data_IF_771692876632
#
_entry.id   IF_771692876632
#
_cell.length_a   1.000
_cell.length_b   1.000
_cell.length_c   1.000
_cell.angle_alpha   90.00
_cell.angle_beta   90.00
_cell.angle_gamma   90.00
#
_symmetry.space_group_name_H-M   'P 1'
#
loop_
_entity.id
_entity.type
_entity.pdbx_description
1 polymer ?
#
# COMPACT_ATOMS: atom_id res chain seq x y z
N UNK A 1 10.36 -6.29 16.76
CA UNK A 1 10.69 -5.18 16.41
C UNK A 1 10.26 -4.87 15.31
N UNK A 2 9.49 -3.48 14.76
CA UNK A 2 8.72 -2.67 13.63
C UNK A 2 9.58 -1.57 12.56
N UNK A 3 9.38 -1.51 11.79
CA UNK A 3 10.35 -1.12 10.53
C UNK A 3 9.37 -0.69 9.60
N UNK A 4 8.76 0.28 9.46
CA UNK A 4 8.14 1.07 8.35
C UNK A 4 8.96 1.93 6.94
N UNK A 5 8.67 1.62 6.24
CA UNK A 5 9.44 2.23 5.00
C UNK A 5 8.07 3.86 4.04
N UNK A 6 8.88 4.57 3.85
CA UNK A 6 8.24 5.25 3.13
C UNK A 6 8.99 4.47 1.73
N UNK A 7 7.67 3.97 0.35
CA UNK A 7 8.31 3.27 -0.83
C UNK A 7 9.00 4.73 -1.49
N UNK A 8 9.85 4.30 -2.73
CA UNK A 8 10.10 5.10 -3.48
C UNK A 8 8.94 5.63 -4.17
N UNK A 9 8.89 7.34 -4.37
CA UNK A 9 8.48 8.42 -4.94
C UNK A 9 6.83 8.55 -3.86
N UNK A 10 7.32 8.24 -2.75
CA UNK A 10 6.20 8.80 -1.62
C UNK A 10 7.31 8.81 0.06
N UNK A 11 6.41 10.38 0.46
CA UNK A 11 7.17 10.62 1.79
C UNK A 11 8.55 10.88 1.78
N UNK A 12 9.43 10.71 2.45
CA UNK A 12 11.26 11.34 2.55
C UNK A 12 11.96 10.22 2.26
N UNK A 13 11.36 9.25 1.17
CA UNK A 13 12.29 8.23 0.45
C UNK A 13 12.33 9.33 -0.72
N UNK A 14 13.40 8.61 -1.69
CA UNK A 14 14.13 9.40 -2.95
C UNK A 14 12.98 9.50 -4.01
N UNK A 15 12.80 10.59 -5.31
CA UNK A 15 12.00 10.76 -5.83
C UNK A 15 12.98 9.57 -7.51
N UNK A 16 12.07 9.14 -8.33
CA UNK A 16 12.94 8.41 -9.17
C UNK A 16 12.02 8.34 -10.36
N UNK A 17 12.00 8.37 -11.48
CA UNK A 17 11.13 7.95 -12.92
C UNK A 17 11.27 6.84 -12.98
N UNK A 18 11.69 5.76 -12.45
CA UNK A 18 11.33 4.12 -12.51
C UNK A 18 10.27 4.05 -11.22
N UNK A 19 9.08 3.56 -11.37
CA UNK A 19 7.94 3.01 -10.56
C UNK A 19 7.42 1.78 -11.23
N UNK A 20 7.69 0.78 -10.40
CA UNK A 20 6.68 -0.26 -10.29
C UNK A 20 6.81 -1.01 -8.65
N UNK A 21 5.93 -2.06 -8.69
CA UNK A 21 5.78 -2.79 -7.55
C UNK A 21 7.62 -3.82 -7.70
N UNK A 22 8.12 -4.65 -8.33
CA UNK A 22 9.39 -5.32 -8.38
C UNK A 22 10.45 -4.38 -7.78
N UNK A 23 10.68 -3.22 -8.85
CA UNK A 23 11.44 -2.51 -8.26
C UNK A 23 11.37 -1.83 -6.78
N UNK A 24 10.10 -1.58 -6.47
CA UNK A 24 10.27 -1.31 -4.61
C UNK A 24 9.92 -2.21 -3.65
N UNK A 25 10.02 -3.35 -4.24
CA UNK A 25 10.47 -4.58 -3.22
C UNK A 25 11.73 -4.87 -3.39
N UNK A 26 12.52 -4.91 -4.37
CA UNK A 26 13.98 -4.45 -4.14
C UNK A 26 14.26 -3.64 -3.29
N UNK A 27 13.78 -2.20 -3.59
CA UNK A 27 13.94 -1.26 -2.58
C UNK A 27 13.68 -1.54 -0.79
N UNK A 28 13.10 -2.16 -0.77
CA UNK A 28 12.98 -3.09 0.19
C UNK A 28 14.30 -4.16 1.17
N UNK A 29 14.11 -5.16 0.04
CA UNK A 29 15.21 -5.78 0.15
C UNK A 29 16.39 -5.20 0.37
N UNK A 30 17.12 -4.58 -0.32
CA UNK A 30 18.33 -3.83 -0.11
C UNK A 30 18.09 -2.93 1.29
N UNK A 31 17.03 -2.62 1.86
CA UNK A 31 17.45 -1.87 3.39
C UNK A 31 17.74 -2.99 4.48
N UNK A 32 17.80 -4.32 4.16
CA UNK A 32 18.14 -5.39 4.77
C UNK A 32 19.32 -5.36 5.56
N UNK A 33 20.01 -5.20 4.81
CA UNK A 33 21.44 -5.66 5.01
C UNK A 33 21.79 -4.40 5.84
N UNK A 34 21.75 -3.13 5.61
CA UNK A 34 22.32 -1.82 6.40
C UNK A 34 21.21 -1.44 7.85
N UNK A 35 20.02 -2.39 7.85
CA UNK A 35 18.98 -2.19 9.09
C UNK A 35 19.28 -3.38 9.78
N UNK A 36 20.13 -4.91 9.17
CA UNK A 36 20.54 -5.48 10.16
C UNK A 36 19.45 -6.74 10.67
N UNK A 37 18.27 -6.69 9.13
CA UNK A 37 17.52 -7.35 9.40
C UNK A 37 17.63 -8.99 8.54
N UNK A 38 17.77 -9.81 9.27
CA UNK A 38 18.21 -11.07 8.69
C UNK A 38 16.93 -11.81 7.52
N UNK A 39 15.57 -11.90 8.40
CA UNK A 39 14.43 -12.30 7.78
C UNK A 39 13.43 -11.39 8.65
N UNK A 40 11.89 -11.34 8.21
CA UNK A 40 10.73 -10.53 8.39
C UNK A 40 9.80 -11.00 8.12
N UNK A 41 8.40 -10.99 8.80
CA UNK A 41 6.78 -10.92 8.17
C UNK A 41 6.87 -9.72 7.44
N UNK A 42 6.26 -9.30 6.62
CA UNK A 42 6.14 -8.81 5.78
C UNK A 42 4.52 -8.09 5.35
N UNK A 43 4.56 -6.99 5.61
CA UNK A 43 3.20 -6.54 5.85
C UNK A 43 3.13 -5.34 5.20
N UNK A 44 1.87 -5.34 4.11
CA UNK A 44 1.64 -4.52 2.81
C UNK A 44 -0.02 -4.19 2.76
N UNK A 45 -0.39 -2.93 2.74
CA UNK A 45 -1.90 -2.56 2.86
C UNK A 45 -1.69 -1.98 1.34
N UNK A 46 -2.92 -2.40 0.34
CA UNK A 46 -3.17 -1.70 -0.92
C UNK A 46 -2.23 -1.67 -1.89
N UNK A 47 -1.45 -1.24 -2.47
CA UNK A 47 -0.42 -0.96 -3.79
C UNK A 47 1.28 -1.54 -2.30
N UNK A 48 0.97 -1.15 -1.22
CA UNK A 48 2.08 -1.74 -0.48
C UNK A 48 1.99 -3.47 -0.44
N UNK A 49 0.61 -3.97 -0.67
CA UNK A 49 0.55 -5.09 -0.34
C UNK A 49 0.95 -5.92 -1.77
N UNK A 50 0.52 -5.17 -2.78
CA UNK A 50 1.16 -5.79 -3.94
C UNK A 50 3.10 -5.76 -4.19
N UNK A 51 3.35 -4.65 -3.36
CA UNK A 51 5.14 -4.72 -2.96
C UNK A 51 5.30 -5.82 -1.94
N UNK A 52 4.47 -5.84 -0.74
CA UNK A 52 4.64 -6.91 -0.19
C UNK A 52 4.71 -8.69 -0.68
N UNK A 53 3.66 -8.92 -1.68
CA UNK A 53 3.23 -10.26 -2.65
C UNK A 53 4.36 -10.68 -3.20
N UNK A 54 4.97 -9.35 -4.03
CA UNK A 54 6.08 -9.60 -4.74
C UNK A 54 7.29 -9.70 -4.46
N UNK A 55 7.79 -9.00 -3.31
CA UNK A 55 8.49 -9.23 -1.96
C UNK A 55 8.91 -10.90 -1.87
N UNK A 56 7.56 -11.21 -1.37
CA UNK A 56 7.69 -12.94 -0.98
C UNK A 56 7.60 -13.71 -1.69
N UNK A 57 7.48 -13.33 -2.83
CA UNK A 57 7.63 -14.14 -4.50
C UNK A 57 9.30 -13.95 -4.59
N UNK A 58 9.87 -12.91 -4.54
CA UNK A 58 11.05 -12.71 -5.23
C UNK A 58 12.03 -12.99 -4.22
N UNK A 59 12.17 -12.92 -2.87
CA UNK A 59 12.94 -13.17 -1.30
C UNK A 59 12.40 -14.12 -0.42
N UNK A 60 11.65 -15.20 -1.08
CA UNK A 60 11.50 -16.17 -0.03
C UNK A 60 12.16 -16.66 0.97
N UNK A 61 13.53 -16.57 0.85
CA UNK A 61 14.68 -16.77 1.93
C UNK A 61 14.75 -15.91 3.54
N UNK A 62 14.41 -14.78 2.55
CA UNK A 62 14.02 -13.56 4.15
C UNK A 62 13.15 -13.25 4.45
N UNK A 63 12.01 -14.12 3.57
CA UNK A 63 10.31 -13.58 4.57
C UNK A 63 9.80 -14.66 5.40
N UNK A 64 10.01 -14.29 6.53
CA UNK A 64 9.01 -15.54 7.47
C UNK A 64 7.87 -15.46 7.63
N UNK A 65 7.41 -14.55 6.64
CA UNK A 65 5.40 -14.44 6.24
C UNK A 65 5.25 -13.55 5.49
N UNK A 66 3.86 -13.32 5.17
CA UNK A 66 3.29 -12.48 4.27
C UNK A 66 1.83 -12.11 4.68
N UNK A 67 1.96 -11.03 5.43
CA UNK A 67 0.23 -10.15 5.07
C UNK A 67 0.32 -9.49 3.88
N UNK A 68 -1.02 -9.95 2.95
CA UNK A 68 -1.70 -9.10 2.70
C UNK A 68 -3.10 -8.38 2.88
N UNK A 69 -3.47 -6.73 3.47
CA UNK A 69 -4.19 -6.05 3.64
C UNK A 69 -5.01 -5.22 2.23
N UNK A 70 -6.38 -5.94 2.41
CA UNK A 70 -7.43 -5.77 1.78
C UNK A 70 -6.55 -5.61 0.01
N UNK A 71 -5.74 -6.77 -0.40
CA UNK A 71 -5.56 -6.60 -1.98
C UNK A 71 -5.31 -8.21 -2.43
N UNK A 72 -5.96 -8.42 -4.03
CA UNK A 72 -5.44 -10.05 -4.00
C UNK A 72 -4.36 -10.03 -5.02
N UNK A 73 -3.30 -10.93 -4.95
CA UNK A 73 -2.41 -10.85 -6.51
C UNK A 73 -3.08 -10.65 -7.79
N UNK A 74 -4.72 -10.38 -8.08
CA UNK A 74 -5.06 -10.22 -9.18
C UNK A 74 -4.79 -8.79 -9.85
N UNK A 75 -5.33 -8.66 -11.26
CA UNK A 75 -5.13 -6.84 -12.23
C UNK A 75 -5.99 -6.39 -11.83
N UNK A 76 -6.05 -5.25 -11.43
CA UNK A 76 -7.53 -4.09 -10.96
C UNK A 76 -7.54 -3.00 -12.26
N UNK A 77 -8.73 -2.86 -12.72
CA UNK A 77 -9.01 -1.74 -13.38
C UNK A 77 -8.84 -0.40 -12.49
N UNK A 78 -8.24 0.23 -13.53
CA UNK A 78 -7.79 1.40 -13.18
C UNK A 78 -8.92 2.43 -12.96
N UNK A 79 -9.06 3.15 -11.70
CA UNK A 79 -9.62 4.27 -11.24
C UNK A 79 -10.17 4.71 -10.47
N UNK A 80 -8.56 5.53 -10.44
CA UNK A 80 -8.21 6.79 -9.21
C UNK A 80 -7.86 7.87 -10.29
N UNK A 81 -8.44 8.27 -11.55
CA UNK A 81 -7.58 8.86 -12.44
C UNK A 81 -8.06 10.57 -11.72
N UNK A 82 -9.51 10.18 -11.65
CA UNK A 82 -10.23 11.66 -11.05
C UNK A 82 -9.24 12.09 -9.72
N UNK A 83 -8.78 11.19 -8.94
CA UNK A 83 -7.96 11.54 -7.72
C UNK A 83 -6.66 12.31 -8.34
N UNK A 84 -6.28 11.70 -9.08
CA UNK A 84 -4.85 12.38 -9.58
C UNK A 84 -5.00 13.26 -10.74
N UNK A 85 -5.89 14.13 -11.07
CA UNK A 85 -6.95 15.40 -11.57
C UNK A 85 -6.81 16.31 -10.46
N UNK A 86 -7.87 15.79 -9.58
CA UNK A 86 -7.94 16.72 -8.32
C UNK A 86 -6.76 16.94 -7.67
N UNK A 87 -5.74 15.95 -7.56
CA UNK A 87 -4.10 16.92 -6.87
C UNK A 87 -3.41 17.13 -7.88
N UNK A 88 -3.95 17.21 -8.67
CA UNK A 88 -2.70 18.11 -10.31
C UNK A 88 -3.70 19.54 -10.16
N UNK A 89 -5.12 19.73 -9.67
CA UNK A 89 -5.91 21.17 -10.22
C UNK A 89 -5.97 21.92 -8.83
N UNK A 90 -5.10 21.44 -7.51
CA UNK A 90 -5.02 21.81 -6.59
C UNK A 90 -3.91 23.00 -6.46
N UNK A 91 -3.65 24.34 -6.63
CA UNK A 91 -3.17 25.28 -6.71
C UNK A 91 -2.05 25.65 -5.27
N UNK A 92 -1.24 24.71 -5.18
CA UNK A 92 -0.66 24.59 -3.82
C UNK A 92 0.15 26.18 -3.27
N UNK A 93 0.55 26.56 -4.31
CA UNK A 93 1.28 27.67 -4.21
C UNK A 93 0.81 29.19 -3.38
N UNK A 94 -1.00 28.93 -3.47
CA UNK A 94 -1.64 30.24 -3.31
C UNK A 94 -2.09 29.67 -2.18
N UNK A 95 -2.37 28.39 -1.99
CA UNK A 95 -3.26 28.23 -0.23
C UNK A 95 -2.00 28.74 0.96
N UNK A 96 -2.69 28.95 2.02
CA UNK A 96 -1.93 29.60 2.80
C UNK A 96 -2.32 27.96 4.24
N UNK A 97 -3.64 27.89 4.02
CA UNK A 97 -4.24 26.57 5.40
C UNK A 97 -4.21 25.32 4.61
N UNK A 98 -3.99 24.09 5.46
CA UNK A 98 -4.47 22.74 5.48
C UNK A 98 -5.66 22.85 4.88
N UNK A 99 -6.81 23.46 5.15
CA UNK A 99 -7.95 23.55 5.60
C UNK A 99 -8.72 23.85 3.92
N UNK A 100 -7.66 25.09 3.17
CA UNK A 100 -8.01 25.32 2.03
C UNK A 100 -7.72 24.70 1.08
N UNK A 101 -6.69 23.50 1.14
CA UNK A 101 -6.15 22.42 0.65
C UNK A 101 -7.41 20.81 0.49
N UNK A 102 -7.54 20.79 1.80
CA UNK A 102 -8.86 20.01 2.15
C UNK A 102 -9.96 19.84 1.32
N UNK A 103 -11.02 21.69 1.55
CA UNK A 103 -11.95 22.25 1.01
C UNK A 103 -11.89 21.95 -0.92
N UNK A 104 -10.73 22.34 -1.28
CA UNK A 104 -10.09 22.00 -2.35
C UNK A 104 -10.32 20.68 -3.50
N UNK A 105 -10.03 19.85 -2.59
CA UNK A 105 -9.95 18.11 -2.89
C UNK A 105 -11.30 17.64 -2.79
N UNK A 106 -12.16 18.13 -1.54
CA UNK A 106 -13.56 17.82 -1.42
C UNK A 106 -14.70 18.37 -1.95
N UNK A 107 -14.09 18.97 -2.80
CA UNK A 107 -15.29 19.74 -4.25
C UNK A 107 -15.19 18.38 -5.64
N UNK A 108 -14.26 17.55 -5.08
CA UNK A 108 -14.26 16.54 -6.51
C UNK A 108 -14.24 15.10 -5.67
N UNK A 109 -13.41 14.84 -4.75
CA UNK A 109 -13.25 13.50 -3.93
C UNK A 109 -14.15 13.76 -2.78
N UNK A 110 -15.47 12.70 -2.93
CA UNK A 110 -16.47 12.60 -1.79
C UNK A 110 -16.10 11.63 -0.67
N UNK A 111 -15.15 11.20 -0.65
CA UNK A 111 -14.63 9.82 0.63
C UNK A 111 -13.88 10.69 1.39
N UNK A 112 -14.41 10.36 2.61
CA UNK A 112 -13.45 11.27 3.65
C UNK A 112 -12.03 11.05 4.13
N UNK A 113 -12.33 9.67 3.91
CA UNK A 113 -11.21 8.87 4.56
C UNK A 113 -10.16 9.00 3.41
N UNK A 114 -10.70 8.70 2.07
CA UNK A 114 -9.61 9.06 0.93
C UNK A 114 -8.81 10.42 1.29
N UNK A 115 -9.78 11.66 0.92
CA UNK A 115 -9.09 12.75 1.96
C UNK A 115 -7.83 12.87 2.57
N UNK A 116 -8.66 12.49 3.71
CA UNK A 116 -7.70 12.18 4.62
C UNK A 116 -6.20 11.98 4.69
N UNK A 117 -6.39 10.78 4.30
CA UNK A 117 -5.06 9.89 3.63
C UNK A 117 -4.58 10.71 2.76
N UNK A 118 -4.92 11.63 1.33
CA UNK A 118 -4.01 12.45 0.45
C UNK A 118 -3.37 12.93 1.66
N UNK A 119 -4.24 13.98 2.16
CA UNK A 119 -3.60 15.17 3.30
C UNK A 119 -2.29 15.17 4.21
N UNK A 120 -2.30 13.56 4.25
CA UNK A 120 -0.96 12.95 5.12
C UNK A 120 0.28 13.48 4.32
N UNK A 121 -0.03 12.97 2.96
CA UNK A 121 1.04 13.89 2.00
C UNK A 121 1.20 15.32 1.73
N UNK A 122 0.57 16.01 2.23
CA UNK A 122 1.08 17.27 2.28
C UNK A 122 1.50 18.22 3.38
N UNK A 123 2.79 18.66 2.43
CA UNK A 123 3.78 19.48 3.49
C UNK A 123 3.48 20.76 3.27
N UNK A 124 4.05 21.69 4.14
CA UNK A 124 4.38 23.11 3.90
C UNK A 124 5.36 23.44 3.59
N UNK A 125 6.04 24.44 2.39
CA UNK A 125 7.45 24.67 1.59
C UNK A 125 8.09 25.29 2.93
N UNK A 126 9.38 24.77 3.08
CA UNK A 126 10.29 25.37 3.63
C UNK A 126 10.52 26.64 3.56
N UNK A 127 10.24 27.40 2.76
CA UNK A 127 10.91 28.82 2.46
C UNK A 127 9.78 29.22 1.31
N UNK A 128 9.13 29.98 1.97
CA UNK A 128 8.12 31.02 1.69
C UNK A 128 6.45 30.02 1.75
N UNK A 129 5.15 30.91 1.45
CA UNK A 129 4.48 30.42 1.60
C UNK A 129 3.81 28.95 0.57
N UNK A 130 2.92 28.31 0.90
CA UNK A 130 2.09 27.60 0.00
C UNK A 130 2.52 25.74 0.33
N UNK A 131 2.30 25.07 0.20
CA UNK A 131 2.43 23.66 0.52
C UNK A 131 2.91 23.00 -1.08
N UNK A 132 3.65 21.81 -0.81
CA UNK A 132 3.79 20.84 -1.92
C UNK A 132 2.92 19.29 -1.39
N UNK A 133 3.25 18.67 -2.40
CA UNK A 133 2.90 17.00 -2.22
C UNK A 133 4.50 16.34 -1.93
N UNK A 134 4.68 15.49 -0.64
CA UNK A 134 5.90 14.75 -0.84
C UNK A 134 6.00 13.34 -1.25
N UNK A 135 4.70 13.10 -2.11
CA UNK A 135 4.86 12.05 -3.44
C UNK A 135 5.50 13.06 -4.48
N UNK A 136 5.82 12.11 -5.49
CA UNK A 136 6.22 12.33 -6.55
C UNK A 136 5.03 12.17 -7.55
N UNK A 137 3.82 12.90 -7.31
CA UNK A 137 2.84 12.70 -7.93
C UNK A 137 2.53 12.86 -9.93
N UNK A 138 3.58 13.28 -10.41
CA UNK A 138 3.58 12.75 -11.66
C UNK A 138 4.00 11.68 -12.27
N UNK A 139 5.15 11.10 -11.55
CA UNK A 139 5.46 9.65 -11.85
C UNK A 139 4.45 8.72 -11.05
N UNK A 140 3.76 8.76 -10.42
CA UNK A 140 2.55 7.86 -9.79
C UNK A 140 1.71 7.84 -10.85
N UNK A 141 1.39 9.03 -11.17
CA UNK A 141 0.13 9.29 -12.21
C UNK A 141 0.46 8.76 -13.06
N UNK A 142 1.42 8.73 -14.78
CA UNK A 142 2.23 8.34 -15.57
C UNK A 142 2.36 6.58 -15.97
N UNK A 143 3.06 6.23 -14.39
CA UNK A 143 3.40 4.80 -13.98
C UNK A 143 1.77 3.91 -13.08
N UNK A 144 0.81 4.57 -13.17
CA UNK A 144 -0.16 4.19 -12.62
C UNK A 144 -1.08 2.61 -13.03
N UNK A 145 -0.68 2.19 -14.05
CA UNK A 145 -0.81 1.02 -13.97
C UNK A 145 0.12 -0.05 -13.53
N UNK A 146 1.57 0.28 -13.73
CA UNK A 146 2.60 -0.66 -13.14
C UNK A 146 1.91 -1.48 -11.85
N UNK A 147 1.06 -0.55 -10.65
CA UNK A 147 0.81 -0.87 -10.12
C UNK A 147 -1.13 -1.46 -9.75
N UNK A 148 -1.39 -1.53 -10.75
CA UNK A 148 -2.89 -2.09 -11.18
C UNK A 148 -2.79 -3.99 -11.61
N UNK A 149 -1.88 -4.01 -12.07
CA UNK A 149 -1.32 -5.64 -12.57
C UNK A 149 -1.05 -6.38 -11.90
N UNK A 150 -1.53 -7.42 -12.35
CA UNK A 150 -1.19 -8.84 -11.68
C UNK A 150 0.18 -8.84 -11.11
N UNK A 151 0.20 -9.82 -9.78
CA UNK A 151 1.22 -10.01 -9.53
C UNK A 151 1.44 -11.60 -9.96
N UNK A 152 2.85 -11.61 -10.95
CA UNK A 152 2.82 -12.87 -11.22
C UNK A 152 4.50 -13.82 -10.78
N UNK A 153 4.29 -14.72 -10.62
CA UNK A 153 5.70 -15.61 -10.64
C UNK A 153 5.66 -17.01 -11.04
N UNK A 154 6.91 -17.41 -11.45
CA UNK A 154 6.49 -18.71 -12.20
C UNK A 154 7.10 -19.62 -10.62
N UNK A 155 7.40 -19.34 -9.93
CA UNK A 155 7.40 -20.12 -8.35
C UNK A 155 6.58 -19.10 -7.33
N UNK A 156 5.78 -20.30 -6.74
CA UNK A 156 4.83 -20.32 -5.12
C UNK A 156 5.39 -19.49 -4.27
N UNK A 157 5.23 -18.82 -3.87
CA UNK A 157 5.78 -18.66 -2.43
C UNK A 157 5.33 -19.55 -1.12
N UNK A 158 6.06 -20.86 -0.79
CA UNK A 158 5.16 -21.07 0.22
C UNK A 158 5.77 -21.45 2.03
N UNK A 159 5.63 -20.34 2.18
CA UNK A 159 5.77 -19.55 3.15
C UNK A 159 4.50 -19.11 3.97
N UNK A 160 4.40 -19.00 5.17
CA UNK A 160 2.82 -18.70 6.03
C UNK A 160 2.32 -17.32 5.18
N UNK A 161 1.08 -17.44 4.87
CA UNK A 161 0.59 -15.81 4.08
C UNK A 161 -0.77 -15.76 4.73
N UNK A 162 -1.44 -14.20 5.29
CA UNK A 162 -2.55 -14.10 5.73
C UNK A 162 -2.88 -12.72 4.58
N UNK A 163 -3.95 -13.31 3.89
CA UNK A 163 -5.02 -12.19 3.49
C UNK A 163 -6.20 -12.00 4.09
N UNK A 164 -5.75 -10.85 4.57
CA UNK A 164 -6.81 -10.47 5.30
C UNK A 164 -8.06 -8.66 4.66
N UNK A 165 -8.68 -8.95 4.73
CA UNK A 165 -10.15 -7.71 3.75
C UNK A 165 -11.29 -7.53 4.73
N UNK A 166 -11.71 -6.44 4.42
CA UNK A 166 -12.66 -5.49 5.16
C UNK A 166 -13.86 -6.23 4.12
N UNK A 167 -14.94 -6.67 5.08
CA UNK A 167 -16.01 -7.25 5.01
C UNK A 167 -16.96 -6.57 3.70
N UNK A 168 -17.04 -4.88 3.69
CA UNK A 168 -17.76 -3.92 3.05
C UNK A 168 -16.53 -3.50 1.89
N UNK A 169 -15.43 -3.93 1.92
CA UNK A 169 -15.08 -3.70 0.69
C UNK A 169 -14.72 -4.35 -0.74
N UNK A 170 -14.65 -3.77 -1.73
CA UNK A 170 -14.60 -4.91 -2.61
C UNK A 170 -13.49 -4.93 -3.62
N UNK A 171 -12.20 -5.21 -3.30
CA UNK A 171 -10.77 -5.64 -3.16
C UNK A 171 -10.98 -6.96 -3.65
N UNK A 172 -11.02 -7.52 -2.59
CA UNK A 172 -10.76 -8.71 -1.93
C UNK A 172 -12.02 -10.11 -1.86
N UNK A 173 -11.98 -10.69 -2.82
CA UNK A 173 -13.43 -11.18 -3.01
C UNK A 173 -13.15 -12.85 -2.63
N UNK A 174 -13.91 -13.85 -2.63
CA UNK A 174 -14.07 -15.48 -2.37
C UNK A 174 -13.63 -16.14 -3.60
N UNK A 175 -13.90 -15.26 -4.57
CA UNK A 175 -13.73 -16.14 -6.09
C UNK A 175 -11.64 -15.35 -6.07
N UNK A 176 -11.44 -14.88 -5.73
CA UNK A 176 -10.30 -14.22 -5.95
C UNK A 176 -8.93 -15.38 -4.74
N UNK A 177 -9.52 -16.31 -3.55
CA UNK A 177 -8.89 -17.59 -3.52
C UNK A 177 -8.20 -18.19 -4.43
N UNK A 178 -8.16 -18.15 -5.42
CA UNK A 178 -7.63 -19.12 -7.15
C UNK A 178 -6.56 -18.67 -7.40
N UNK A 179 -6.72 -17.13 -7.40
CA UNK A 179 -5.46 -16.33 -7.47
C UNK A 179 -4.32 -16.87 -6.35
N UNK A 180 -4.75 -15.89 -5.26
CA UNK A 180 -4.19 -16.48 -4.16
C UNK A 180 -3.37 -17.52 -4.05
N UNK A 181 -4.38 -18.99 -4.05
CA UNK A 181 -3.73 -20.22 -3.82
C UNK A 181 -2.41 -20.59 -4.58
N UNK A 182 -2.75 -20.16 -5.81
CA UNK A 182 -1.94 -20.32 -6.85
C UNK A 182 -0.32 -19.98 -6.47
N UNK A 183 -0.55 -18.21 -6.03
CA UNK A 183 0.70 -18.07 -5.82
C UNK A 183 1.47 -17.96 -4.32
N UNK A 184 0.32 -18.74 -3.35
CA UNK A 184 0.42 -18.38 -2.05
C UNK A 184 -0.18 -20.09 -1.55
N UNK A 185 -0.02 -20.79 -1.78
CA UNK A 185 -0.59 -22.18 -1.63
C UNK A 185 -1.06 -22.64 0.04
N UNK A 186 -0.38 -21.78 1.21
CA UNK A 186 -0.33 -21.58 2.15
C UNK A 186 -1.39 -19.96 2.63
N UNK A 187 -1.58 -19.74 1.94
CA UNK A 187 -2.66 -18.44 2.30
C UNK A 187 -4.10 -18.55 2.90
N UNK A 188 -4.34 -18.30 4.07
CA UNK A 188 -5.31 -18.08 4.04
C UNK A 188 -6.23 -17.14 4.08
N UNK A 189 -7.20 -16.65 4.30
CA UNK A 189 -8.19 -15.46 4.18
C UNK A 189 -8.93 -14.84 5.50
N UNK A 190 -8.55 -13.93 6.16
CA UNK A 190 -9.45 -13.85 6.90
C UNK A 190 -10.31 -12.53 6.42
N UNK A 191 -12.02 -12.26 7.55
CA UNK A 191 -12.48 -11.07 7.42
C UNK A 191 -13.04 -10.52 8.34
N UNK A 192 -12.48 -9.07 8.16
CA UNK A 192 -12.99 -8.09 8.71
C UNK A 192 -14.43 -7.33 8.68
N UNK A 193 -15.28 -7.99 9.31
CA UNK A 193 -17.05 -7.57 9.06
C UNK A 193 -16.97 -6.08 9.57
N UNK A 194 -17.60 -5.31 9.18
CA UNK A 194 -17.62 -4.33 8.80
C UNK A 194 -16.35 -2.98 8.64
N UNK A 195 -15.43 -3.37 8.12
CA UNK A 195 -14.44 -2.95 7.59
C UNK A 195 -14.90 -2.28 6.24
N UNK A 196 -14.18 -1.68 5.42
CA UNK A 196 -14.07 -0.96 4.45
C UNK A 196 -12.59 -1.34 3.64
N UNK A 197 -12.51 -0.65 2.82
CA UNK A 197 -10.49 -0.47 2.19
C UNK A 197 -9.82 -0.11 3.55
N UNK A 198 -9.76 0.45 4.17
CA UNK A 198 -8.81 1.28 5.47
C UNK A 198 -9.14 0.46 6.95
N UNK A 199 -9.07 -0.82 6.64
CA UNK A 199 -9.18 -2.22 7.60
C UNK A 199 -8.48 -1.63 8.94
N UNK A 200 -7.19 -0.73 9.19
CA UNK A 200 -6.37 0.02 10.09
C UNK A 200 -7.21 1.00 11.05
N UNK A 201 -8.19 2.05 10.23
CA UNK A 201 -8.55 2.71 10.37
C UNK A 201 -10.00 2.71 10.94
N UNK A 202 -10.37 2.15 10.28
CA UNK A 202 -11.90 1.30 10.50
C UNK A 202 -11.87 0.68 11.58
N UNK A 203 -10.97 -0.08 11.84
CA UNK A 203 -10.88 -1.98 12.82
C UNK A 203 -10.10 -2.08 13.28
N UNK A 204 -9.17 -0.90 13.87
CA UNK A 204 -7.58 -1.01 14.99
C UNK A 204 -7.38 -1.66 15.23
N UNK A 205 -8.56 -2.37 16.04
CA UNK A 205 -8.35 -3.62 17.51
C UNK A 205 -7.97 -5.05 16.42
N UNK A 206 -9.13 -4.71 15.83
CA UNK A 206 -9.20 -6.43 14.98
C UNK A 206 -8.12 -6.40 14.35
N UNK A 207 -7.70 -5.61 13.33
CA UNK A 207 -6.86 -5.73 12.94
C UNK A 207 -5.50 -6.00 13.30
N UNK A 208 -5.17 -5.19 14.27
CA UNK A 208 -4.10 -5.33 15.34
C UNK A 208 -3.98 -7.30 15.56
N UNK A 209 -5.28 -7.80 16.06
CA UNK A 209 -5.53 -8.85 16.78
C UNK A 209 -4.97 -9.92 15.36
N UNK A 210 -5.78 -9.29 14.28
CA UNK A 210 -5.22 -10.75 13.75
C UNK A 210 -4.33 -10.61 13.02
N UNK A 211 -2.94 -9.56 13.22
CA UNK A 211 -1.85 -9.53 12.70
C UNK A 211 -1.16 -10.28 13.92
N UNK A 212 -1.25 -10.08 14.83
CA UNK A 212 -0.72 -10.58 15.86
C UNK A 212 -0.76 -12.25 16.39
N UNK A 213 -1.77 -12.32 16.03
CA UNK A 213 -2.52 -13.87 15.64
C UNK A 213 -1.74 -14.49 15.05
N UNK A 214 -1.76 -14.17 13.22
CA UNK A 214 -0.60 -15.28 12.93
C UNK A 214 0.54 -15.16 12.60
N UNK A 215 1.35 -13.93 13.46
CA UNK A 215 2.63 -14.14 14.25
C UNK A 215 2.69 -14.95 14.95
N UNK A 216 2.21 -15.05 15.72
CA UNK A 216 2.12 -16.63 16.67
C UNK A 216 1.96 -17.81 16.34
N UNK A 217 1.37 -17.86 15.29
CA UNK A 217 1.05 -18.99 14.55
C UNK A 217 2.26 -19.61 13.56
N UNK A 218 3.36 -18.32 13.26
CA UNK A 218 4.15 -18.74 12.84
C UNK A 218 5.72 -18.68 13.11
N UNK A 219 5.56 -18.35 14.55
CA UNK A 219 6.70 -18.19 15.73
C UNK A 219 7.02 -19.72 16.34
#
# INVERSE_FOLDING_TARGET
RVTAFDLRNHGRSPHSNTFNVSIMASDVYEMFGPLGIGSAVIIGHSMGAKVAMYFALAYPAVTDGLISMDMAPKEYKRGHDDIFDALEGVDLDSMSTRSEVEQALSSTIKEDGTIQFLMKNLSRNSEGEGFHWKMNLPVLKKNYDEITYEVKSDTPYYGPALFLRGGKSKYVKNEDMAYIKALYPYAHLETLEDAGHWLHADKPIETYEAIVRFMEEID
#
